data_IF_396869225383
#
_entry.id   IF_396869225383
#
_cell.length_a   1.000
_cell.length_b   1.000
_cell.length_c   1.000
_cell.angle_alpha   90.00
_cell.angle_beta   90.00
_cell.angle_gamma   90.00
#
_symmetry.space_group_name_H-M   'P 1'
#
loop_
_entity.id
_entity.type
_entity.pdbx_description
1 polymer ?
#
# COMPACT_ATOMS: atom_id res chain seq x y z
N UNK A 1 11.49 -10.22 -12.13
CA UNK A 1 10.79 -8.69 -12.77
C UNK A 1 9.92 -9.56 -13.70
N UNK A 2 8.38 -8.67 -13.28
CA UNK A 2 7.93 -9.30 -14.76
C UNK A 2 8.45 -8.69 -16.53
N UNK A 3 8.29 -9.97 -17.87
CA UNK A 3 8.60 -9.17 -18.85
C UNK A 3 7.45 -8.85 -19.61
N UNK A 4 7.54 -8.03 -20.84
CA UNK A 4 6.49 -7.25 -21.57
C UNK A 4 5.36 -8.07 -21.79
N UNK A 5 5.11 -9.38 -21.50
CA UNK A 5 4.19 -10.69 -21.82
C UNK A 5 3.11 -10.84 -20.76
N UNK A 6 3.96 -10.63 -19.59
CA UNK A 6 3.26 -10.84 -18.51
C UNK A 6 2.36 -9.64 -17.92
N UNK A 7 2.80 -8.27 -18.57
CA UNK A 7 1.70 -7.62 -18.33
C UNK A 7 0.72 -7.07 -18.90
N UNK A 8 1.37 -7.46 -20.28
CA UNK A 8 0.02 -7.67 -21.44
C UNK A 8 -1.17 -8.49 -20.73
N UNK A 9 -1.20 -9.73 -20.05
CA UNK A 9 -2.01 -10.43 -19.68
C UNK A 9 -3.00 -10.35 -18.66
N UNK A 10 -2.25 -8.80 -17.80
CA UNK A 10 -3.10 -8.54 -17.02
C UNK A 10 -4.24 -7.19 -17.77
N UNK A 11 -5.75 -7.70 -17.78
CA UNK A 11 -6.74 -7.14 -18.37
C UNK A 11 -7.53 -6.44 -17.64
N UNK A 12 -7.14 -6.30 -15.91
CA UNK A 12 -7.64 -5.67 -14.98
C UNK A 12 -6.85 -4.35 -14.58
N UNK A 13 -7.51 -3.59 -13.92
CA UNK A 13 -6.43 -1.88 -13.49
C UNK A 13 -5.90 -2.12 -12.05
N UNK A 14 -7.07 -2.24 -11.81
CA UNK A 14 -7.16 -2.04 -10.08
C UNK A 14 -7.35 -2.76 -9.12
N UNK A 15 -7.26 -4.00 -7.94
CA UNK A 15 -7.71 -4.41 -7.42
C UNK A 15 -7.75 -4.13 -6.22
N UNK A 16 -8.26 -4.08 -4.70
CA UNK A 16 -8.39 -4.03 -3.49
C UNK A 16 -9.22 -4.72 -2.98
N UNK A 17 -8.55 -5.43 -1.32
CA UNK A 17 -9.03 -6.31 -0.46
C UNK A 17 -9.38 -5.23 0.54
N UNK A 18 -10.43 -5.51 0.90
CA UNK A 18 -10.75 -4.63 2.16
C UNK A 18 -12.35 -5.62 2.91
N UNK A 19 -12.37 -5.02 4.12
CA UNK A 19 -13.21 -6.12 4.76
C UNK A 19 -13.51 -4.50 6.01
N UNK A 20 -12.79 -3.88 6.35
CA UNK A 20 -13.17 -2.94 7.04
C UNK A 20 -13.63 -1.52 6.23
N UNK A 21 -14.93 -1.38 6.27
CA UNK A 21 -15.86 -0.09 5.58
C UNK A 21 -16.00 1.45 5.43
N UNK A 22 -15.73 1.35 6.96
CA UNK A 22 -15.80 2.70 7.73
C UNK A 22 -14.40 3.25 8.32
N UNK A 23 -13.36 3.78 8.07
CA UNK A 23 -12.21 4.06 8.38
C UNK A 23 -11.95 5.10 9.65
N UNK A 24 -11.17 5.55 10.28
CA UNK A 24 -10.80 6.84 10.84
C UNK A 24 -10.29 7.78 9.46
N UNK A 25 -9.29 6.89 8.78
CA UNK A 25 -9.00 7.78 7.83
C UNK A 25 -9.12 8.11 6.69
N UNK A 26 -10.69 7.68 6.28
CA UNK A 26 -11.68 7.84 5.82
C UNK A 26 -11.33 7.34 4.26
N UNK A 27 -10.39 6.48 3.98
CA UNK A 27 -10.01 5.62 3.29
C UNK A 27 -10.82 4.88 2.05
N UNK A 28 -11.84 5.29 2.25
CA UNK A 28 -13.42 4.59 1.75
C UNK A 28 -13.86 6.00 0.64
N UNK A 29 -13.46 6.88 1.29
CA UNK A 29 -13.82 8.37 0.20
C UNK A 29 -13.02 7.79 -0.84
N UNK A 30 -11.28 8.23 -0.82
CA UNK A 30 -10.50 8.09 -1.57
C UNK A 30 -10.77 6.97 -2.41
N UNK A 31 -11.39 6.03 -2.48
CA UNK A 31 -11.97 4.88 -3.61
C UNK A 31 -12.85 5.72 -3.93
N UNK A 32 -13.75 6.24 -3.12
CA UNK A 32 -15.39 6.31 -4.41
C UNK A 32 -14.98 7.79 -4.86
N UNK A 33 -14.23 8.36 -4.53
CA UNK A 33 -13.48 9.36 -5.49
C UNK A 33 -12.92 8.69 -6.90
N UNK A 34 -11.92 7.82 -6.44
CA UNK A 34 -10.93 7.10 -7.51
C UNK A 34 -11.62 6.45 -8.31
N UNK A 35 -12.27 5.49 -7.96
CA UNK A 35 -13.55 4.76 -8.81
C UNK A 35 -14.11 5.20 -9.94
N UNK A 36 -14.56 6.64 -9.86
CA UNK A 36 -14.90 7.46 -11.29
C UNK A 36 -14.37 7.83 -12.41
N UNK A 37 -13.14 7.66 -12.29
CA UNK A 37 -12.32 7.66 -13.27
C UNK A 37 -11.33 6.54 -13.51
N UNK A 38 -11.33 5.36 -12.63
CA UNK A 38 -10.75 3.90 -12.84
C UNK A 38 -11.51 2.96 -12.51
N UNK A 39 -11.45 1.72 -13.32
CA UNK A 39 -12.35 0.43 -12.74
C UNK A 39 -11.13 -0.24 -11.45
N UNK A 40 -12.14 -0.45 -10.46
CA UNK A 40 -11.63 -0.89 -9.12
C UNK A 40 -12.52 -1.74 -8.96
N UNK A 41 -11.80 -3.00 -8.70
CA UNK A 41 -12.14 -4.36 -8.68
C UNK A 41 -11.96 -4.38 -6.26
N UNK A 42 -13.14 -4.60 -6.36
CA UNK A 42 -13.25 -4.86 -4.70
C UNK A 42 -13.37 -6.31 -3.87
N UNK A 43 -12.72 -6.87 -3.37
CA UNK A 43 -12.88 -7.86 -3.01
C UNK A 43 -13.14 -7.83 -1.31
N UNK A 44 -13.74 -8.64 -0.61
CA UNK A 44 -14.19 -8.53 0.73
C UNK A 44 -15.45 -8.30 1.03
N UNK A 45 -15.67 -7.99 2.43
CA UNK A 45 -17.17 -7.41 3.03
C UNK A 45 -17.41 -6.42 2.63
N UNK A 46 -16.24 -5.01 1.88
CA UNK A 46 -16.68 -4.10 1.58
C UNK A 46 -16.87 -4.04 -0.11
N UNK A 47 -17.16 -5.08 -1.07
CA UNK A 47 -16.98 -5.15 -1.90
C UNK A 47 -18.05 -6.78 -2.62
N UNK A 48 -17.90 -6.52 -3.97
CA UNK A 48 -19.41 -7.65 -4.42
C UNK A 48 -18.22 -9.30 -4.84
N UNK A 49 -16.84 -8.82 -4.69
CA UNK A 49 -15.89 -10.05 -5.39
C UNK A 49 -15.43 -11.11 -4.32
N UNK A 50 -14.89 -11.77 -4.16
CA UNK A 50 -14.66 -13.05 -3.33
C UNK A 50 -13.54 -13.82 -3.85
N UNK A 51 -12.60 -13.75 -3.12
CA UNK A 51 -11.71 -15.23 -3.48
C UNK A 51 -12.12 -16.30 -3.63
N UNK A 52 -11.68 -17.23 -4.40
CA UNK A 52 -12.37 -18.78 -4.37
C UNK A 52 -12.48 -18.74 -3.72
N UNK A 53 -13.96 -19.78 -3.07
CA UNK A 53 -13.97 -20.29 -1.54
C UNK A 53 -13.35 -21.23 -1.06
N UNK A 54 -12.01 -21.98 -1.73
CA UNK A 54 -10.99 -22.90 -1.17
C UNK A 54 -10.17 -21.97 -0.26
N UNK A 55 -10.05 -20.45 -0.87
CA UNK A 55 -8.87 -19.49 0.31
C UNK A 55 -9.45 -18.31 0.50
N UNK A 56 -9.48 -17.77 1.85
CA UNK A 56 -9.45 -16.42 2.61
C UNK A 56 -9.37 -15.19 2.28
N UNK A 57 -9.90 -14.31 1.34
CA UNK A 57 -9.18 -13.32 0.75
C UNK A 57 -8.00 -12.62 1.55
N UNK A 58 -7.47 -13.03 2.32
CA UNK A 58 -6.12 -12.65 3.09
C UNK A 58 -4.75 -14.14 3.13
N UNK A 59 -5.56 -15.43 1.88
CA UNK A 59 -4.16 -16.23 1.66
C UNK A 59 -3.50 -15.57 0.43
N UNK A 60 -2.13 -16.18 0.72
CA UNK A 60 -1.45 -15.90 -0.22
C UNK A 60 -2.32 -16.18 -2.17
N UNK A 61 -2.65 -17.14 -2.35
CA UNK A 61 -3.53 -17.59 -3.53
C UNK A 61 -4.03 -17.06 -4.22
N UNK A 62 -4.36 -15.79 -2.89
CA UNK A 62 -5.85 -14.71 -3.27
C UNK A 62 -4.92 -13.69 -4.25
N UNK A 63 -3.65 -13.35 -3.50
CA UNK A 63 -2.87 -12.71 -3.79
C UNK A 63 -2.21 -13.00 -5.22
N UNK A 64 -1.77 -14.36 -5.43
CA UNK A 64 -1.54 -14.99 -6.89
C UNK A 64 -2.17 -14.98 -7.47
N UNK A 65 -3.24 -14.63 -7.79
CA UNK A 65 -4.57 -14.14 -8.74
C UNK A 65 -5.05 -13.35 -8.98
N UNK A 66 -4.59 -11.98 -8.25
CA UNK A 66 -4.61 -10.72 -8.42
C UNK A 66 -3.55 -10.40 -9.16
N UNK A 67 -2.38 -11.06 -8.99
CA UNK A 67 -1.21 -11.06 -9.47
C UNK A 67 -1.18 -10.90 -11.15
N UNK A 68 -2.03 -11.99 -11.47
CA UNK A 68 -2.34 -12.61 -12.91
C UNK A 68 -2.82 -11.34 -14.04
N UNK A 69 -3.77 -10.89 -13.25
CA UNK A 69 -5.19 -10.20 -13.92
C UNK A 69 -4.62 -8.47 -13.40
N UNK A 70 -4.47 -8.03 -12.21
CA UNK A 70 -4.34 -6.83 -12.03
C UNK A 70 -2.92 -6.20 -11.83
N UNK A 71 -2.74 -4.71 -12.41
CA UNK A 71 -1.34 -3.36 -12.78
C UNK A 71 -1.46 -3.34 -11.52
N UNK A 72 -1.88 -3.01 -10.47
CA UNK A 72 -2.42 -1.70 -9.17
C UNK A 72 -3.02 -2.82 -8.25
N UNK A 73 -2.67 -2.25 -7.22
CA UNK A 73 -3.34 -2.83 -5.67
C UNK A 73 -3.51 -1.29 -5.06
N UNK A 74 -4.89 -1.23 -4.25
CA UNK A 74 -4.36 -0.54 -3.25
C UNK A 74 -4.50 -1.13 -1.78
N UNK A 75 -3.04 -0.66 -1.74
CA UNK A 75 -2.73 -0.80 -0.45
C UNK A 75 -2.97 -0.02 0.55
N UNK A 76 -4.10 0.62 0.73
CA UNK A 76 -4.47 1.68 1.93
C UNK A 76 -4.95 1.13 3.29
N UNK A 77 -4.15 2.07 4.21
CA UNK A 77 -3.84 1.44 5.40
C UNK A 77 -4.91 1.96 6.22
N UNK A 78 -5.58 1.27 7.27
CA UNK A 78 -6.78 1.72 7.90
C UNK A 78 -6.87 3.06 8.78
N UNK A 79 -5.61 3.92 8.93
CA UNK A 79 -5.46 4.80 9.92
C UNK A 79 -4.07 5.61 9.12
N UNK A 80 -3.78 7.14 9.05
CA UNK A 80 -3.29 7.94 8.41
C UNK A 80 -2.08 7.89 9.67
N UNK A 81 -1.27 7.32 9.57
CA UNK A 81 -0.60 7.33 11.71
C UNK A 81 0.76 6.84 10.89
N UNK A 82 2.10 7.88 11.52
CA UNK A 82 3.12 7.50 10.89
C UNK A 82 3.92 6.23 11.68
N UNK A 83 4.66 5.77 10.81
CA UNK A 83 5.08 3.97 11.04
C UNK A 83 3.64 3.24 10.81
N UNK A 84 2.93 3.38 10.63
CA UNK A 84 1.69 2.73 10.43
C UNK A 84 2.13 2.00 8.85
N UNK A 85 2.32 0.73 8.61
CA UNK A 85 2.32 -0.04 7.77
C UNK A 85 2.22 -1.74 7.88
N UNK A 86 1.25 -2.04 7.35
CA UNK A 86 1.31 -3.47 7.69
C UNK A 86 1.18 -4.35 6.68
N UNK A 87 0.66 -5.57 6.51
CA UNK A 87 0.35 -6.57 5.25
C UNK A 87 0.09 -6.10 4.03
N UNK A 88 -0.24 -4.85 4.08
CA UNK A 88 -1.03 -4.92 2.68
C UNK A 88 0.04 -4.40 1.49
N UNK A 89 1.03 -3.92 2.53
CA UNK A 89 2.43 -3.29 1.57
C UNK A 89 3.15 -4.42 1.24
N UNK A 90 3.18 -5.17 2.05
CA UNK A 90 5.10 -6.26 2.24
C UNK A 90 4.00 -7.09 1.48
N UNK A 91 3.09 -7.84 1.12
CA UNK A 91 2.16 -8.77 0.83
C UNK A 91 2.30 -8.91 -1.15
N UNK A 92 2.13 -7.44 -1.18
CA UNK A 92 2.02 -6.73 -2.91
C UNK A 92 3.59 -7.00 -3.46
N UNK A 93 4.43 -6.07 -2.33
CA UNK A 93 5.48 -6.12 -3.03
C UNK A 93 6.58 -7.40 -2.92
N UNK A 94 6.19 -8.48 -2.70
CA UNK A 94 6.54 -9.89 -3.52
C UNK A 94 5.90 -10.29 -4.44
N UNK A 95 4.79 -9.38 -5.11
CA UNK A 95 3.97 -9.75 -6.45
C UNK A 95 5.04 -9.21 -7.40
N UNK A 96 3.93 -9.13 -8.80
CA UNK A 96 4.49 -8.21 -10.04
C UNK A 96 3.46 -7.58 -9.80
N UNK A 97 2.91 -6.95 -9.20
CA UNK A 97 2.03 -5.83 -8.75
C UNK A 97 2.81 -4.81 -8.23
N UNK A 98 1.77 -3.10 -9.03
CA UNK A 98 2.59 -1.96 -8.09
C UNK A 98 1.21 -1.82 -6.92
N UNK A 99 1.64 -1.67 -5.70
CA UNK A 99 1.06 -0.92 -4.59
C UNK A 99 0.50 0.67 -4.89
N UNK A 100 -0.42 0.82 -5.12
CA UNK A 100 -0.75 2.17 -4.14
C UNK A 100 -1.01 1.96 -2.59
N UNK A 101 -0.16 3.03 -2.50
CA UNK A 101 -0.30 3.59 -0.73
C UNK A 101 -1.13 5.09 -0.51
N UNK A 102 -1.81 4.53 0.70
CA UNK A 102 -2.52 5.74 1.03
C UNK A 102 -2.00 5.70 2.92
N UNK A 103 -1.28 6.97 3.56
CA UNK A 103 -0.73 6.87 4.75
C UNK A 103 -0.05 7.41 5.47
N UNK A 104 0.39 8.17 6.29
CA UNK A 104 1.41 9.16 6.64
C UNK A 104 2.74 8.69 7.15
N UNK A 105 3.25 7.84 5.90
CA UNK A 105 4.68 7.41 6.24
C UNK A 105 5.87 7.77 5.07
N UNK A 106 6.95 8.07 5.47
CA UNK A 106 8.34 7.78 5.25
C UNK A 106 8.39 6.88 4.24
N UNK A 107 7.95 6.53 2.90
CA UNK A 107 7.86 4.91 1.91
C UNK A 107 9.16 5.09 1.47
N UNK A 108 9.98 5.81 1.60
CA UNK A 108 11.64 6.32 1.26
C UNK A 108 12.35 5.22 2.09
N UNK A 109 12.04 5.02 3.85
CA UNK A 109 12.86 4.37 4.59
C UNK A 109 12.33 2.71 4.51
N UNK A 110 11.05 2.76 4.16
CA UNK A 110 10.04 1.65 4.65
C UNK A 110 10.30 0.61 2.88
N UNK A 111 9.88 1.02 1.99
CA UNK A 111 9.76 0.43 0.55
C UNK A 111 11.18 0.67 -0.72
N UNK A 112 11.59 -0.08 -1.28
CA UNK A 112 12.81 -0.09 -1.92
C UNK A 112 12.14 1.38 -2.91
N UNK A 113 13.45 2.29 -3.53
CA UNK A 113 13.25 3.28 -4.38
C UNK A 113 12.23 2.77 -5.61
N UNK A 114 11.20 3.74 -5.88
CA UNK A 114 10.18 3.71 -7.00
C UNK A 114 9.82 2.10 -7.06
N UNK A 115 8.95 2.07 -5.75
CA UNK A 115 8.60 0.44 -5.89
C UNK A 115 6.40 0.65 -5.02
N UNK A 116 6.72 1.58 -4.61
CA UNK A 116 5.33 1.92 -4.79
C UNK A 116 4.85 3.58 -5.36
N UNK A 117 3.32 3.81 -5.63
CA UNK A 117 2.76 4.96 -5.77
C UNK A 117 2.09 5.73 -4.58
N UNK A 118 2.78 6.32 -4.00
CA UNK A 118 2.06 7.46 -2.80
C UNK A 118 1.05 8.19 -3.50
N UNK A 119 -0.29 8.03 -2.82
CA UNK A 119 -1.63 8.66 -3.11
C UNK A 119 -1.74 10.17 -2.52
N UNK A 120 -1.20 10.13 -1.50
CA UNK A 120 -0.49 11.29 -0.56
C UNK A 120 -0.09 12.41 -1.66
N UNK A 121 0.73 12.11 -2.55
CA UNK A 121 1.70 12.97 -3.31
C UNK A 121 0.87 13.64 -4.91
N UNK A 122 -0.68 12.74 -4.75
CA UNK A 122 -1.33 13.78 -5.95
C UNK A 122 -1.95 14.69 -5.52
N UNK A 123 -2.98 16.18 -5.79
CA UNK A 123 -3.42 17.30 -5.60
C UNK A 123 -4.99 16.70 -5.90
N UNK A 124 -5.59 15.21 -6.33
CA UNK A 124 -6.42 15.03 -6.42
C UNK A 124 -7.11 13.28 -6.65
N UNK A 125 -7.83 12.25 -6.80
CA UNK A 125 -7.82 10.91 -7.14
C UNK A 125 -8.50 11.46 -8.52
N UNK A 126 -8.37 11.83 -9.56
CA UNK A 126 -8.45 12.27 -10.76
C UNK A 126 -7.35 12.47 -11.31
N UNK A 127 -6.22 13.15 -10.72
CA UNK A 127 -4.93 13.28 -10.80
C UNK A 127 -3.74 11.77 -10.79
N UNK A 128 -4.33 11.46 -9.60
CA UNK A 128 -4.19 9.69 -8.98
C UNK A 128 -4.45 8.71 -10.30
N UNK A 129 -5.86 9.06 -10.72
CA UNK A 129 -6.04 7.80 -11.91
C UNK A 129 -5.68 8.14 -13.17
N UNK A 130 -5.09 9.56 -13.18
CA UNK A 130 -4.39 9.45 -14.92
C UNK A 130 -2.74 9.28 -14.69
N UNK A 131 -2.71 9.01 -13.68
CA UNK A 131 -1.46 8.56 -13.55
C UNK A 131 -1.30 7.10 -13.93
N UNK A 132 -2.07 6.47 -13.02
CA UNK A 132 -2.81 5.25 -13.42
C UNK A 132 -2.95 4.27 -14.76
N UNK A 133 -3.48 5.30 -15.09
CA UNK A 133 -4.00 5.13 -16.83
C UNK A 133 -2.68 5.62 -17.97
N UNK A 134 -2.38 6.27 -17.29
CA UNK A 134 -0.82 6.77 -18.00
C UNK A 134 0.12 5.38 -17.70
N UNK A 135 0.62 4.81 -16.74
CA UNK A 135 1.20 3.47 -16.62
C UNK A 135 0.70 2.44 -16.87
N UNK A 136 -1.00 2.45 -17.35
CA UNK A 136 -1.14 1.53 -18.19
C UNK A 136 -0.92 1.30 -19.43
N UNK A 137 -0.98 2.47 -20.08
CA UNK A 137 -0.77 2.75 -21.17
C UNK A 137 0.23 2.99 -22.05
N UNK A 138 1.61 2.68 -20.66
CA UNK A 138 3.00 3.15 -20.93
C UNK A 138 3.59 1.36 -20.33
N UNK A 139 3.55 0.03 -20.72
CA UNK A 139 4.29 -0.63 -20.43
C UNK A 139 5.85 -0.23 -19.58
N UNK A 140 6.39 0.62 -20.50
CA UNK A 140 7.77 1.03 -20.35
C UNK A 140 8.29 1.36 -19.13
N UNK A 141 7.33 2.45 -18.62
CA UNK A 141 6.79 3.15 -17.76
C UNK A 141 6.62 2.20 -16.59
N UNK A 142 5.46 1.17 -16.58
CA UNK A 142 5.20 0.98 -15.55
C UNK A 142 6.31 -0.19 -14.98
N UNK A 143 6.94 -0.70 -16.05
CA UNK A 143 8.10 -1.82 -16.08
C UNK A 143 8.92 -1.30 -14.82
N UNK A 144 9.26 -0.38 -14.94
CA UNK A 144 10.12 0.66 -14.45
C UNK A 144 9.89 0.20 -12.33
N UNK A 145 8.72 0.36 -12.04
CA UNK A 145 8.25 -0.35 -11.05
C UNK A 145 8.92 -1.29 -10.32
N UNK A 146 9.29 -2.26 -11.22
CA UNK A 146 10.04 -3.71 -10.92
C UNK A 146 11.31 -3.68 -10.68
N UNK A 147 12.44 -2.82 -11.08
CA UNK A 147 14.04 -2.93 -11.12
C UNK A 147 14.53 -2.73 -9.85
N UNK A 148 14.06 -2.20 -8.80
CA UNK A 148 13.93 -2.16 -7.35
C UNK A 148 14.34 -3.99 -6.94
N UNK A 149 13.69 -4.99 -7.56
CA UNK A 149 13.36 -6.48 -7.85
C UNK A 149 14.76 -6.89 -8.02
N UNK A 150 16.00 -6.17 -8.28
CA UNK A 150 17.14 -6.57 -9.02
C UNK A 150 18.17 -6.44 -7.72
N UNK A 151 17.74 -5.82 -6.52
CA UNK A 151 18.79 -5.62 -5.70
C UNK A 151 17.71 -5.72 -4.36
N UNK A 152 17.19 -6.18 -4.51
CA UNK A 152 15.79 -6.55 -3.05
C UNK A 152 15.03 -7.22 -3.11
N UNK A 153 14.87 -7.53 -1.84
CA UNK A 153 13.96 -8.93 -1.90
C UNK A 153 13.04 -8.24 -0.65
N UNK A 154 12.04 -8.83 -0.61
CA UNK A 154 11.13 -8.58 0.90
C UNK A 154 11.26 -9.75 1.44
N UNK A 155 11.47 -9.17 3.19
CA UNK A 155 11.91 -10.43 3.83
C UNK A 155 10.72 -10.43 4.67
N UNK A 156 10.25 -11.40 5.03
CA UNK A 156 8.48 -11.85 6.03
C UNK A 156 8.62 -12.92 6.89
N UNK A 157 10.03 -13.62 7.17
CA UNK A 157 10.37 -14.70 7.58
C UNK A 157 10.69 -13.66 9.20
N UNK A 158 9.34 -14.01 9.99
CA UNK A 158 9.09 -13.86 11.14
C UNK A 158 10.23 -14.16 12.70
N UNK A 159 10.82 -15.29 11.86
CA UNK A 159 12.35 -15.59 12.80
C UNK A 159 13.45 -15.04 12.46
N UNK A 160 13.67 -15.26 10.92
CA UNK A 160 14.58 -14.03 10.70
C UNK A 160 14.33 -12.63 11.23
N UNK A 161 13.39 -11.71 11.22
CA UNK A 161 12.79 -10.66 11.54
C UNK A 161 12.70 -10.46 13.17
N UNK A 162 12.97 -11.43 14.29
CA UNK A 162 13.22 -11.46 15.51
C UNK A 162 14.31 -11.67 15.80
N UNK A 163 15.23 -12.26 15.20
CA UNK A 163 17.03 -12.57 14.86
C UNK A 163 17.62 -11.32 15.16
N UNK A 164 16.97 -10.94 14.07
CA UNK A 164 17.47 -9.31 13.45
C UNK A 164 17.54 -8.48 15.28
N UNK A 165 16.39 -8.31 15.45
CA UNK A 165 15.97 -7.24 16.44
C UNK A 165 16.41 -7.53 17.87
N UNK A 166 16.76 -9.28 18.26
CA UNK A 166 17.50 -9.90 18.95
C UNK A 166 19.08 -9.33 19.08
N UNK A 167 19.54 -9.28 17.85
CA UNK A 167 21.40 -8.69 16.76
C UNK A 167 20.74 -7.55 17.66
N UNK A 168 20.27 -6.26 17.03
CA UNK A 168 20.45 -5.27 17.53
C UNK A 168 19.83 -4.49 19.22
N UNK A 169 18.97 -4.94 19.88
CA UNK A 169 19.00 -5.06 21.19
C UNK A 169 20.25 -5.40 22.16
N UNK A 170 21.09 -6.29 21.62
CA UNK A 170 22.40 -6.80 22.23
C UNK A 170 23.70 -6.01 21.13
N UNK A 171 23.24 -5.65 20.76
CA UNK A 171 24.63 -4.70 19.62
C UNK A 171 24.75 -3.05 20.96
N UNK A 172 25.96 -3.57 22.03
CA UNK A 172 27.17 -2.83 22.70
C UNK A 172 26.93 -1.08 22.27
N UNK A 173 27.18 -0.80 20.94
CA UNK A 173 27.22 0.11 20.37
C UNK A 173 25.95 0.56 20.36
N UNK A 174 25.06 0.45 20.26
CA UNK A 174 23.93 1.37 20.41
C UNK A 174 23.77 1.61 21.29
N UNK A 175 23.12 2.87 21.73
CA UNK A 175 22.65 3.78 22.44
C UNK A 175 20.80 3.51 23.12
N UNK A 176 20.92 3.17 24.76
CA UNK A 176 20.00 2.65 24.82
C UNK A 176 18.47 3.60 24.31
N UNK A 177 17.43 3.41 23.84
CA UNK A 177 16.38 4.04 23.58
C UNK A 177 14.87 3.97 24.24
N UNK A 178 15.19 4.56 25.24
CA UNK A 178 13.83 4.59 26.15
C UNK A 178 12.54 5.77 25.74
N UNK A 179 11.54 5.46 25.85
CA UNK A 179 10.47 5.98 26.16
C UNK A 179 9.30 5.78 27.18
N UNK A 180 9.55 7.42 27.61
CA UNK A 180 8.89 7.60 29.05
C UNK A 180 7.18 7.35 28.97
N UNK A 181 6.31 7.86 27.65
CA UNK A 181 4.89 7.74 27.27
C UNK A 181 5.02 7.31 25.96
N UNK A 182 4.36 5.59 26.14
CA UNK A 182 4.17 4.95 25.17
C UNK A 182 2.88 6.02 24.13
N UNK A 183 1.86 6.69 24.70
CA UNK A 183 0.92 6.99 24.24
C UNK A 183 1.70 8.44 23.13
N UNK A 184 2.44 9.12 23.80
CA UNK A 184 3.05 10.25 23.20
C UNK A 184 4.64 9.78 21.93
N UNK A 185 4.77 8.59 22.36
CA UNK A 185 5.46 7.98 21.15
C UNK A 185 4.88 7.97 20.22
N UNK A 186 3.70 7.02 20.24
CA UNK A 186 2.83 6.16 19.38
C UNK A 186 2.08 7.00 18.07
N UNK A 187 1.27 8.05 19.46
CA UNK A 187 0.30 8.99 18.62
C UNK A 187 1.05 10.31 18.31
N UNK A 188 2.00 10.95 18.96
CA UNK A 188 2.91 12.09 18.60
C UNK A 188 1.86 12.72 20.10
N UNK A 189 2.54 14.62 20.44
CA UNK A 189 2.17 14.86 21.27
C UNK A 189 0.72 15.68 20.76
N UNK A 190 -0.46 15.94 21.04
CA UNK A 190 -2.19 16.45 20.99
C UNK A 190 -2.28 14.80 19.41
N UNK A 191 -1.72 14.09 19.42
CA UNK A 191 -2.02 13.15 18.28
C UNK A 191 -1.28 13.73 16.56
N UNK A 192 0.00 14.83 16.71
CA UNK A 192 0.51 15.05 15.67
C UNK A 192 1.01 13.94 14.50
N UNK A 193 1.05 12.81 15.27
CA UNK A 193 1.57 11.81 14.02
C UNK A 193 0.59 10.74 13.27
N UNK A 194 -0.91 11.19 13.87
CA UNK A 194 -2.12 10.39 13.41
C UNK A 194 -2.56 11.19 12.54
N UNK A 195 -2.81 11.46 11.71
CA UNK A 195 -3.83 12.78 10.60
C UNK A 195 -5.41 12.40 10.80
N UNK A 196 -6.33 13.38 11.10
CA UNK A 196 -7.71 12.79 11.55
C UNK A 196 -8.51 14.08 10.96
N UNK A 197 -9.37 13.73 10.45
CA UNK A 197 -10.45 15.14 9.96
C UNK A 197 -9.70 15.96 8.94
N UNK A 198 -10.04 17.12 9.27
CA UNK A 198 -9.23 17.93 7.74
C UNK A 198 -7.92 18.06 7.95
N UNK A 199 -6.80 17.25 8.76
CA UNK A 199 -5.58 17.12 8.38
C UNK A 199 -5.33 15.96 7.26
N UNK A 200 -6.43 15.14 7.29
CA UNK A 200 -6.39 14.06 6.29
C UNK A 200 -5.93 14.86 4.76
N UNK A 201 -5.07 13.77 4.00
CA UNK A 201 -5.12 15.07 2.20
C UNK A 201 -6.46 15.25 1.66
N UNK A 202 -7.07 16.52 1.56
CA UNK A 202 -8.31 16.77 0.82
C UNK A 202 -7.93 16.36 -0.70
N UNK A 203 -8.53 15.36 -0.89
CA UNK A 203 -8.78 14.56 -2.06
C UNK A 203 -10.19 14.08 -2.73
N UNK A 204 -11.04 15.26 -2.06
CA UNK A 204 -12.04 15.84 -2.19
C UNK A 204 -12.08 16.42 -4.16
N UNK A 205 -13.23 16.17 -4.69
CA UNK A 205 -13.20 16.74 -6.21
C UNK A 205 -12.83 17.97 -5.96
N UNK A 206 -12.33 19.14 -7.17
CA UNK A 206 -12.43 20.45 -6.96
C UNK A 206 -13.81 20.58 -7.33
N UNK A 207 -14.37 21.75 -5.99
CA UNK A 207 -15.73 21.68 -6.73
C UNK A 207 -16.17 22.60 -8.20
N UNK A 208 -16.87 22.00 -8.55
CA UNK A 208 -17.37 22.48 -10.19
C UNK A 208 -18.23 23.49 -9.84
#
# INVERSE_FOLDING_TARGET
>A
MPNREAIKNKTHLVAWFVSNCRTINRREELYRNLRRYVDIDVYGSCGKLKCPKEFHESSPRCYDLIERQYKFYLSFENSHCKDYVSEKLYRVLEKNIVPVVYGNNDYGKIAPPKSVIIADNYDSAEELADYLVFLDKNPVEYLKYFEWKKSYYVERNFNYTICKLCRMLNNASEPPKVYEDILTWWLGTNHSYCKLGDALPDISIPIQ
#
